data_IF_650327116946
#
_entry.id   IF_650327116946
#
_cell.length_a   1.000
_cell.length_b   1.000
_cell.length_c   1.000
_cell.angle_alpha   90.00
_cell.angle_beta   90.00
_cell.angle_gamma   90.00
#
_symmetry.space_group_name_H-M   'P 1'
#
loop_
_entity.id
_entity.type
_entity.pdbx_description
1 polymer ?
#
# COMPACT_ATOMS: atom_id res chain seq x y z
N UNK A 1 -7.69 21.65 24.38
CA UNK A 1 -8.78 20.66 25.37
C UNK A 1 -8.91 19.46 24.00
N UNK A 2 -8.26 18.21 23.58
CA UNK A 2 -8.40 17.03 23.83
C UNK A 2 -9.60 16.44 22.78
N UNK A 3 -9.21 16.29 21.94
CA UNK A 3 -9.98 15.34 20.67
C UNK A 3 -9.07 14.01 20.60
N UNK A 4 -8.89 13.27 21.90
CA UNK A 4 -8.95 11.68 21.94
C UNK A 4 -10.08 11.29 21.20
N UNK A 5 -9.93 10.72 19.89
CA UNK A 5 -11.16 9.73 19.18
C UNK A 5 -10.82 8.91 19.11
N UNK A 6 -11.47 7.71 20.32
CA UNK A 6 -11.04 6.63 20.67
C UNK A 6 -11.23 5.56 19.45
N UNK A 7 -10.27 5.10 18.89
CA UNK A 7 -10.64 4.23 17.53
C UNK A 7 -11.39 3.05 17.62
N UNK A 8 -12.58 3.62 17.06
CA UNK A 8 -13.76 2.79 16.74
C UNK A 8 -13.26 1.40 15.86
N UNK A 9 -13.37 0.22 16.41
CA UNK A 9 -12.66 -1.04 16.04
C UNK A 9 -11.54 -1.21 16.87
N UNK A 10 -10.85 -0.85 17.54
CA UNK A 10 -9.65 -1.22 18.77
C UNK A 10 -8.60 -1.33 17.86
N UNK A 11 -8.39 -0.75 16.77
CA UNK A 11 -6.99 -0.68 16.22
C UNK A 11 -6.07 0.79 17.15
N UNK A 12 -4.74 1.09 17.28
CA UNK A 12 -4.53 1.76 17.68
C UNK A 12 -4.58 3.35 16.50
N UNK A 13 -4.88 4.10 17.26
CA UNK A 13 -4.63 5.97 16.33
C UNK A 13 -3.66 5.90 16.30
N UNK A 14 -3.45 7.15 14.87
CA UNK A 14 -2.28 7.36 14.61
C UNK A 14 -1.07 8.09 15.66
N UNK A 15 -2.04 8.60 16.79
CA UNK A 15 -1.16 9.46 17.86
C UNK A 15 -0.10 8.08 18.61
N UNK A 16 -1.49 7.28 18.97
CA UNK A 16 -0.93 6.39 19.70
C UNK A 16 0.32 5.53 19.08
N UNK A 17 0.29 5.18 17.51
CA UNK A 17 1.14 4.53 16.68
C UNK A 17 2.49 5.59 17.10
N UNK A 18 2.56 6.70 16.55
CA UNK A 18 3.64 7.87 16.80
C UNK A 18 4.13 7.77 18.08
N UNK A 19 3.35 7.02 19.31
CA UNK A 19 4.15 7.43 20.32
C UNK A 19 4.61 6.12 21.20
N UNK A 20 4.32 5.04 20.12
CA UNK A 20 4.88 3.71 20.80
C UNK A 20 5.86 3.73 19.86
N UNK A 21 6.18 4.49 18.37
CA UNK A 21 7.21 4.35 17.72
C UNK A 21 8.54 4.93 18.47
N UNK A 22 7.95 6.35 19.24
CA UNK A 22 9.10 7.14 19.70
C UNK A 22 9.66 7.08 21.23
N UNK A 23 8.90 6.18 21.79
CA UNK A 23 8.65 5.23 23.01
C UNK A 23 9.39 4.22 22.80
N UNK A 24 9.41 3.50 21.41
CA UNK A 24 10.63 2.58 21.20
C UNK A 24 9.89 0.96 21.75
N UNK A 25 8.63 1.20 22.40
CA UNK A 25 8.15 -0.28 23.18
C UNK A 25 7.96 -1.04 21.81
N UNK A 26 7.04 -0.74 20.90
CA UNK A 26 6.86 -1.85 19.24
C UNK A 26 7.32 -0.63 18.30
N UNK A 27 8.00 -0.15 18.30
CA UNK A 27 9.07 0.71 16.95
C UNK A 27 8.38 0.64 15.71
N UNK A 28 8.71 -0.97 15.21
CA UNK A 28 8.44 -1.70 13.75
C UNK A 28 7.26 -1.62 13.59
N UNK A 29 6.57 -2.41 14.28
CA UNK A 29 5.23 -2.16 14.19
C UNK A 29 4.39 -1.61 14.13
N UNK A 30 4.87 -0.63 15.30
CA UNK A 30 4.10 1.17 14.65
C UNK A 30 4.38 1.56 13.36
N UNK A 31 5.16 1.74 12.88
CA UNK A 31 5.60 2.20 12.26
C UNK A 31 5.49 1.23 10.55
N UNK A 32 4.93 0.17 10.81
CA UNK A 32 4.57 -0.78 10.07
C UNK A 32 2.93 -0.44 9.44
N UNK A 33 1.87 -0.35 10.87
CA UNK A 33 0.75 0.08 11.26
C UNK A 33 0.21 1.12 10.28
N UNK A 34 1.61 2.46 10.59
CA UNK A 34 1.40 4.07 9.78
C UNK A 34 1.59 3.73 7.96
N UNK A 35 2.80 2.30 8.13
CA UNK A 35 2.92 2.58 6.44
C UNK A 35 1.41 1.77 5.66
N UNK A 36 1.17 0.70 6.45
CA UNK A 36 -0.20 0.35 5.76
C UNK A 36 -1.46 1.10 6.01
N UNK A 37 -1.65 2.06 6.70
CA UNK A 37 -2.60 2.55 6.72
C UNK A 37 -2.39 4.13 5.40
N UNK A 38 -1.22 4.78 4.96
CA UNK A 38 -1.09 5.41 4.53
C UNK A 38 -0.41 5.33 3.58
N UNK A 39 0.67 4.48 3.10
CA UNK A 39 1.20 3.99 1.83
C UNK A 39 0.54 3.98 0.63
N UNK A 40 -0.54 3.58 0.49
CA UNK A 40 -1.23 3.64 -0.84
C UNK A 40 -1.80 4.88 -1.15
N UNK A 41 -1.76 5.14 0.15
CA UNK A 41 -2.87 6.65 -0.29
C UNK A 41 -1.57 7.91 -0.17
N UNK A 42 -0.54 7.72 0.11
CA UNK A 42 0.68 9.00 -0.72
C UNK A 42 1.49 7.99 -1.93
N UNK A 43 1.01 6.71 -1.75
CA UNK A 43 1.35 6.35 -3.55
C UNK A 43 0.58 6.87 -4.63
N UNK A 44 -0.87 6.99 -4.66
CA UNK A 44 -1.78 7.54 -5.40
C UNK A 44 -1.46 8.78 -5.27
N UNK A 45 -1.22 9.51 -4.13
CA UNK A 45 -1.18 11.24 -4.04
C UNK A 45 0.06 11.47 -4.99
N UNK A 46 1.20 10.95 -4.78
CA UNK A 46 2.33 10.93 -5.97
C UNK A 46 2.29 10.44 -7.21
N UNK A 47 1.53 9.51 -7.47
CA UNK A 47 1.53 8.66 -8.80
C UNK A 47 0.97 9.75 -9.49
N UNK A 48 -0.56 10.62 -8.81
CA UNK A 48 -1.07 11.89 -9.96
C UNK A 48 -0.63 12.92 -10.17
N UNK A 49 0.63 12.98 -9.31
CA UNK A 49 1.10 14.65 -9.68
C UNK A 49 2.64 14.14 -10.53
N UNK A 50 2.99 13.04 -10.99
CA UNK A 50 4.39 12.24 -11.40
C UNK A 50 4.14 11.66 -12.61
N UNK A 51 2.90 11.34 -12.79
CA UNK A 51 2.16 10.28 -14.48
C UNK A 51 2.78 9.25 -14.15
N UNK A 52 4.28 8.82 -13.81
CA UNK A 52 4.72 7.94 -14.00
C UNK A 52 4.90 7.01 -12.51
N UNK A 53 4.29 5.65 -12.82
CA UNK A 53 4.02 4.70 -11.97
C UNK A 53 5.48 4.28 -11.10
N UNK A 54 6.66 4.09 -12.23
CA UNK A 54 7.84 3.60 -11.24
C UNK A 54 8.25 4.38 -10.67
N UNK A 55 8.20 5.74 -11.11
CA UNK A 55 9.45 7.17 -9.96
C UNK A 55 8.18 7.14 -9.04
N UNK A 56 6.84 7.60 -9.36
CA UNK A 56 6.26 7.50 -8.12
C UNK A 56 6.12 6.39 -6.97
N UNK A 57 6.60 5.29 -7.30
CA UNK A 57 6.63 4.22 -6.10
C UNK A 57 7.98 4.54 -5.49
N UNK A 58 9.46 4.59 -6.31
CA UNK A 58 11.11 5.02 -5.86
C UNK A 58 10.41 6.08 -4.85
N UNK A 59 9.59 7.52 -5.62
CA UNK A 59 9.45 8.72 -4.66
C UNK A 59 9.01 7.72 -3.16
N UNK A 60 7.91 7.32 -3.10
CA UNK A 60 7.33 6.82 -2.60
C UNK A 60 8.36 6.31 -0.87
N UNK A 61 8.97 5.51 -1.53
CA UNK A 61 10.32 4.34 -0.46
C UNK A 61 11.09 5.69 -0.13
N UNK A 62 12.00 7.04 -0.98
CA UNK A 62 12.00 7.89 -0.11
C UNK A 62 11.26 8.38 0.75
N UNK A 63 9.98 8.71 0.86
CA UNK A 63 9.12 9.49 1.62
C UNK A 63 9.64 8.44 2.97
N UNK A 64 9.17 7.56 2.77
CA UNK A 64 8.91 6.32 4.27
C UNK A 64 10.79 6.05 4.67
N UNK A 65 11.48 6.10 4.20
CA UNK A 65 12.80 6.06 4.66
C UNK A 65 12.81 7.84 5.12
N UNK A 66 12.68 8.50 4.90
CA UNK A 66 12.78 10.39 5.40
C UNK A 66 11.42 9.84 6.17
N UNK A 67 10.39 9.61 6.51
CA UNK A 67 9.83 9.14 7.78
C UNK A 67 10.30 8.83 8.86
N UNK A 68 10.67 7.57 8.94
CA UNK A 68 11.79 6.63 9.69
C UNK A 68 12.68 7.31 10.67
N UNK A 69 13.18 8.42 9.98
CA UNK A 69 14.42 9.04 10.53
C UNK A 69 13.97 10.45 11.20
N UNK A 70 12.53 10.18 10.92
CA UNK A 70 12.03 11.95 11.15
C UNK A 70 11.26 12.15 12.60
N UNK A 71 10.61 10.80 12.39
CA UNK A 71 9.31 10.64 13.37
C UNK A 71 9.81 10.42 14.69
N UNK A 72 10.90 10.54 14.93
CA UNK A 72 11.44 10.48 16.64
C UNK A 72 11.14 12.04 17.06
N UNK A 73 11.03 13.11 15.45
CA UNK A 73 11.30 14.64 15.93
C UNK A 73 9.67 15.13 16.25
N UNK A 74 8.79 14.49 16.00
CA UNK A 74 7.75 15.09 15.49
C UNK A 74 6.37 15.03 16.56
N UNK A 75 6.60 16.22 16.91
CA UNK A 75 5.56 17.18 18.20
C UNK A 75 4.41 17.20 18.21
N UNK A 76 3.40 16.34 16.87
CA UNK A 76 2.21 16.44 16.63
C UNK A 76 1.57 17.82 16.71
N UNK A 77 1.85 18.67 16.38
CA UNK A 77 1.79 20.33 15.67
C UNK A 77 0.54 20.30 15.19
N UNK A 78 0.45 18.87 14.56
CA UNK A 78 -0.54 19.12 13.48
C UNK A 78 -0.78 17.39 12.94
N UNK A 79 -1.72 16.94 12.80
CA UNK A 79 -2.21 15.79 12.34
C UNK A 79 -1.05 15.09 11.90
N UNK A 80 -0.87 13.54 12.30
CA UNK A 80 0.51 12.53 11.51
C UNK A 80 0.04 12.89 10.08
N UNK A 81 -1.34 12.60 9.64
CA UNK A 81 -1.97 12.78 7.95
C UNK A 81 -1.11 13.90 7.44
N UNK A 82 -1.36 14.88 7.74
CA UNK A 82 -0.78 16.30 7.82
C UNK A 82 0.12 16.45 7.36
N UNK A 83 1.55 16.24 8.32
CA UNK A 83 2.59 16.19 8.38
C UNK A 83 3.15 15.42 7.13
N UNK A 84 2.75 13.71 7.63
CA UNK A 84 3.30 12.92 6.41
C UNK A 84 3.04 13.64 4.75
N UNK A 85 2.10 14.54 4.20
CA UNK A 85 1.71 14.84 2.74
C UNK A 85 2.53 16.25 3.23
N UNK A 86 2.61 17.06 4.09
CA UNK A 86 4.10 18.04 3.91
C UNK A 86 5.13 17.07 3.32
N UNK A 87 5.53 16.38 3.99
CA UNK A 87 6.85 15.35 3.52
C UNK A 87 6.87 14.91 1.97
N UNK A 88 6.01 14.20 1.85
CA UNK A 88 5.19 14.05 0.36
C UNK A 88 5.33 15.27 -0.45
N UNK A 89 5.01 16.22 -0.75
CA UNK A 89 4.96 17.74 -1.09
C UNK A 89 6.23 18.18 -0.98
N UNK A 90 7.38 17.58 -0.26
CA UNK A 90 8.56 17.88 -0.07
C UNK A 90 9.46 16.89 -1.18
N UNK A 91 8.82 16.08 -1.29
CA UNK A 91 9.49 15.05 -1.91
C UNK A 91 8.98 15.61 -3.24
N UNK A 92 8.13 15.88 -3.63
CA UNK A 92 7.56 16.49 -4.57
C UNK A 92 8.50 17.34 -5.80
N UNK A 93 8.18 18.74 -4.77
CA UNK A 93 9.10 19.74 -5.30
C UNK A 93 10.97 19.31 -5.22
N UNK A 94 11.27 18.60 -4.72
CA UNK A 94 11.86 18.12 -5.22
C UNK A 94 12.84 17.10 -6.44
N UNK A 95 12.24 16.33 -6.64
CA UNK A 95 12.05 15.83 -7.74
C UNK A 95 12.03 16.78 -9.06
N UNK A 96 10.81 17.53 -9.11
CA UNK A 96 10.62 18.31 -10.01
C UNK A 96 11.37 19.78 -10.15
N UNK A 97 12.40 19.77 -8.68
CA UNK A 97 13.63 20.30 -8.88
C UNK A 97 14.62 19.79 -9.64
N UNK A 98 15.14 18.43 -9.55
CA UNK A 98 16.46 17.89 -10.14
C UNK A 98 15.43 17.45 -11.52
N UNK A 99 14.15 17.67 -12.01
CA UNK A 99 14.07 17.82 -13.61
C UNK A 99 13.56 18.70 -14.07
N UNK A 100 14.30 19.94 -12.98
CA UNK A 100 14.02 21.42 -13.36
C UNK A 100 14.84 22.22 -13.42
N UNK A 101 16.28 21.46 -13.38
CA UNK A 101 17.65 21.41 -13.58
C UNK A 101 17.93 21.61 -15.07
N UNK A 102 17.06 21.11 -15.95
CA UNK A 102 16.93 21.18 -17.00
C UNK A 102 15.66 22.90 -17.71
N UNK A 103 14.84 22.78 -16.75
CA UNK A 103 14.03 23.87 -17.24
C UNK A 103 13.03 25.23 -16.10
N UNK A 104 13.69 25.76 -15.63
CA UNK A 104 13.47 27.12 -14.67
C UNK A 104 12.00 27.15 -13.75
N UNK A 105 12.49 27.28 -12.94
CA UNK A 105 11.47 27.82 -11.51
C UNK A 105 10.11 27.90 -11.14
N UNK A 106 9.28 27.43 -9.98
CA UNK A 106 7.80 27.53 -9.54
C UNK A 106 7.72 27.48 -7.78
N UNK A 107 7.08 28.17 -7.31
CA UNK A 107 6.76 28.93 -5.60
C UNK A 107 6.51 27.85 -4.91
N UNK A 108 6.88 27.54 -3.55
CA UNK A 108 6.25 26.71 -2.84
C UNK A 108 4.83 26.43 -2.68
N UNK A 109 3.80 25.71 -2.26
CA UNK A 109 2.03 25.70 -2.54
C UNK A 109 2.13 26.18 -0.77
N UNK A 110 1.05 26.83 -0.92
CA UNK A 110 0.41 27.76 -0.30
C UNK A 110 -0.28 26.29 0.31
N UNK A 111 -0.77 26.76 2.32
CA UNK A 111 -1.53 25.66 2.96
C UNK A 111 -2.73 25.17 2.33
N UNK A 112 -3.49 26.04 1.71
CA UNK A 112 -4.70 25.87 1.22
C UNK A 112 -4.72 24.78 -0.08
N UNK A 113 -3.69 24.85 -0.70
CA UNK A 113 -3.21 24.03 -1.85
C UNK A 113 -3.24 22.44 -1.37
N UNK A 114 -2.64 22.45 -0.37
CA UNK A 114 -2.30 21.20 0.61
C UNK A 114 -4.03 20.92 0.77
N UNK A 115 -4.61 21.33 1.43
CA UNK A 115 -5.97 21.18 1.95
C UNK A 115 -6.27 20.25 1.05
N UNK A 116 -6.38 20.97 -0.19
CA UNK A 116 -7.73 20.30 -1.49
C UNK A 116 -7.15 19.13 -1.45
N UNK A 117 -5.53 19.35 -1.57
CA UNK A 117 -4.87 17.71 -2.03
C UNK A 117 -5.33 16.82 -1.12
N UNK A 118 -5.30 17.33 0.17
CA UNK A 118 -5.38 15.62 1.03
C UNK A 118 -7.07 15.41 0.98
N UNK A 119 -8.21 16.36 0.50
CA UNK A 119 -9.17 15.95 0.18
C UNK A 119 -9.70 14.91 -1.28
N UNK A 120 -8.53 15.40 -2.18
CA UNK A 120 -8.74 14.54 -3.33
C UNK A 120 -7.94 13.11 -3.02
N UNK A 121 -6.38 13.18 -2.09
CA UNK A 121 -5.89 12.04 -1.62
C UNK A 121 -7.37 11.07 -1.08
N UNK A 122 -8.20 11.51 -0.17
CA UNK A 122 -8.95 10.34 0.29
C UNK A 122 -10.06 10.09 -0.46
N UNK A 123 -9.96 10.35 -1.69
CA UNK A 123 -11.09 9.90 -2.77
C UNK A 123 -10.23 8.92 -3.62
N UNK A 124 -10.52 7.53 -3.74
CA UNK A 124 -10.17 6.95 -4.80
C UNK A 124 -10.49 7.40 -5.97
N UNK A 125 -9.34 7.19 -6.60
CA UNK A 125 -10.02 7.79 -7.83
C UNK A 125 -10.32 7.23 -9.07
N UNK A 126 -11.67 7.89 -9.65
CA UNK A 126 -12.79 7.19 -10.19
C UNK A 126 -12.12 6.23 -11.57
N UNK A 127 -11.08 6.51 -12.25
CA UNK A 127 -10.37 5.69 -12.98
C UNK A 127 -9.76 4.37 -12.52
N UNK A 128 -9.18 4.42 -11.21
CA UNK A 128 -8.99 3.51 -10.54
C UNK A 128 -9.24 2.70 -9.82
N UNK A 129 -11.00 3.10 -9.25
CA UNK A 129 -11.60 2.36 -8.51
C UNK A 129 -12.26 1.38 -10.03
N UNK A 130 -12.44 1.85 -11.05
CA UNK A 130 -13.15 1.15 -12.40
C UNK A 130 -11.80 -0.15 -12.97
N UNK A 131 -10.42 0.17 -12.78
CA UNK A 131 -9.45 -0.65 -12.76
C UNK A 131 -9.04 -1.36 -11.73
N UNK A 132 -9.89 -1.33 -10.82
CA UNK A 132 -9.66 -2.02 -9.49
C UNK A 132 -10.81 -3.22 -9.28
N UNK A 133 -11.88 -2.39 -10.07
CA UNK A 133 -13.32 -3.59 -9.73
C UNK A 133 -12.72 -4.21 -10.99
N UNK A 134 -12.48 -3.68 -12.40
CA UNK A 134 -12.11 -4.93 -13.23
C UNK A 134 -11.07 -5.73 -12.86
N UNK A 135 -9.86 -5.40 -12.03
CA UNK A 135 -8.84 -6.88 -12.06
C UNK A 135 -9.72 -7.68 -10.89
N UNK A 136 -10.07 -6.49 -9.60
CA UNK A 136 -10.79 -7.62 -8.72
C UNK A 136 -11.52 -8.30 -9.16
N UNK A 137 -12.87 -8.14 -9.89
CA UNK A 137 -13.55 -8.75 -10.42
C UNK A 137 -13.11 -10.32 -11.73
N UNK A 138 -12.20 -10.12 -12.09
CA UNK A 138 -10.90 -10.42 -12.94
C UNK A 138 -10.04 -11.92 -12.09
N UNK A 139 -9.80 -10.94 -10.97
CA UNK A 139 -8.92 -11.75 -9.79
C UNK A 139 -10.25 -13.24 -9.56
N UNK A 140 -11.48 -12.46 -8.93
CA UNK A 140 -12.19 -13.52 -8.58
C UNK A 140 -12.65 -14.52 -9.44
N UNK A 141 -12.84 -14.11 -10.58
CA UNK A 141 -13.06 -15.17 -11.64
C UNK A 141 -12.14 -16.27 -12.05
N UNK A 142 -10.72 -15.80 -12.02
CA UNK A 142 -10.28 -16.79 -12.43
C UNK A 142 -9.83 -17.45 -11.22
N UNK A 143 -9.90 -16.99 -9.82
CA UNK A 143 -9.95 -17.77 -8.84
C UNK A 143 -10.85 -18.77 -8.31
N UNK A 144 -11.96 -18.66 -8.93
CA UNK A 144 -13.33 -19.15 -9.05
C UNK A 144 -12.88 -20.57 -10.50
N UNK A 145 -12.21 -20.54 -11.42
CA UNK A 145 -11.71 -21.51 -12.00
C UNK A 145 -11.00 -22.43 -11.81
N UNK A 146 -10.08 -22.54 -10.70
CA UNK A 146 -9.42 -22.68 -9.81
C UNK A 146 -10.05 -23.91 -9.18
N UNK A 147 -9.84 -25.40 -8.82
CA UNK A 147 -10.56 -26.34 -8.04
C UNK A 147 -10.44 -26.02 -6.37
N UNK A 148 -11.06 -26.31 -5.53
CA UNK A 148 -11.03 -26.08 -4.67
C UNK A 148 -10.28 -26.43 -3.81
N UNK A 149 -9.17 -27.30 -4.20
CA UNK A 149 -7.80 -27.49 -3.13
C UNK A 149 -6.96 -26.48 -3.43
N UNK A 150 -6.85 -25.83 -4.60
CA UNK A 150 -6.06 -25.01 -5.43
C UNK A 150 -6.42 -23.79 -4.87
N UNK A 151 -7.68 -23.04 -4.87
CA UNK A 151 -8.45 -22.09 -4.41
C UNK A 151 -7.90 -22.39 -2.75
N UNK A 152 -7.83 -23.16 -2.46
CA UNK A 152 -7.80 -23.71 -0.74
C UNK A 152 -6.12 -22.78 -0.62
N UNK A 153 -5.59 -23.35 -1.12
CA UNK A 153 -3.77 -23.59 -0.88
C UNK A 153 -3.55 -21.94 -1.40
N UNK A 154 -4.33 -21.32 -2.28
CA UNK A 154 -3.79 -19.71 -3.03
C UNK A 154 -4.49 -18.89 -1.58
N UNK A 155 -5.68 -19.26 -1.46
CA UNK A 155 -6.10 -18.12 -0.31
C UNK A 155 -5.40 -18.34 0.81
N UNK A 156 -5.47 -18.91 1.46
CA UNK A 156 -4.58 -19.72 3.14
C UNK A 156 -2.85 -19.42 2.69
N UNK A 157 -2.20 -19.31 1.81
CA UNK A 157 -1.22 -19.21 1.82
C UNK A 157 -0.80 -17.63 1.33
N UNK A 158 -1.30 -16.89 0.39
CA UNK A 158 -1.57 -15.11 -0.03
C UNK A 158 -2.31 -14.37 1.39
N UNK A 159 -3.38 -15.18 1.41
CA UNK A 159 -4.31 -14.00 2.71
C UNK A 159 -4.41 -14.77 4.22
N UNK A 160 -4.33 -15.97 4.03
CA UNK A 160 -4.49 -16.37 5.35
C UNK A 160 -3.11 -17.05 6.34
N UNK A 161 -1.44 -16.46 6.01
CA UNK A 161 -0.33 -16.30 6.14
C UNK A 161 -0.10 -17.62 6.34
N UNK A 162 -0.78 -18.81 5.92
CA UNK A 162 -0.30 -20.09 6.27
C UNK A 162 0.57 -20.62 5.63
N UNK A 163 1.59 -21.46 5.80
CA UNK A 163 2.75 -22.27 5.76
C UNK A 163 2.19 -22.89 4.50
N UNK A 164 3.08 -23.59 3.76
CA UNK A 164 2.84 -24.92 2.65
C UNK A 164 3.02 -25.90 3.61
N UNK A 165 3.30 -25.96 4.79
CA UNK A 165 3.46 -26.98 5.21
C UNK A 165 2.46 -27.47 6.38
N UNK A 166 1.55 -26.03 7.07
CA UNK A 166 0.64 -26.22 7.49
C UNK A 166 -1.05 -26.27 6.39
N UNK A 167 -0.87 -25.91 5.41
CA UNK A 167 -1.46 -26.47 3.87
C UNK A 167 -1.76 -27.45 3.80
N UNK A 168 0.04 -28.14 3.40
CA UNK A 168 -0.67 -29.58 3.23
C UNK A 168 -0.89 -30.65 4.33
N UNK A 169 -0.75 -30.11 5.54
CA UNK A 169 -1.25 -31.35 6.66
C UNK A 169 -2.74 -31.03 6.60
N UNK A 170 -3.59 -29.68 6.48
CA UNK A 170 -4.70 -29.02 6.59
C UNK A 170 -5.80 -29.84 5.53
N UNK A 171 -5.00 -29.49 4.55
CA UNK A 171 -6.21 -29.91 3.43
C UNK A 171 -5.80 -31.54 2.81
N UNK A 172 -4.92 -32.72 3.90
CA UNK A 172 -4.58 -33.91 3.71
C UNK A 172 -4.28 -34.26 2.44
N UNK A 173 -2.72 -33.13 2.26
CA UNK A 173 -2.29 -33.72 0.60
C UNK A 173 -1.34 -34.55 0.85
N UNK A 174 -1.83 -35.83 0.25
CA UNK A 174 -0.68 -36.90 0.47
C UNK A 174 0.12 -37.18 -0.81
N UNK A 175 0.27 -36.20 -1.64
CA UNK A 175 1.25 -35.82 -2.66
C UNK A 175 2.78 -35.66 -2.25
N UNK A 176 3.99 -36.10 -2.40
CA UNK A 176 5.01 -36.19 -2.62
C UNK A 176 5.45 -34.37 -2.07
N UNK A 177 5.01 -33.34 -3.09
CA UNK A 177 5.21 -31.86 -3.10
C UNK A 177 4.50 -31.77 -2.17
N UNK A 178 3.62 -31.80 -1.51
CA UNK A 178 2.26 -31.88 -1.14
C UNK A 178 1.21 -29.89 -1.53
N UNK A 179 1.33 -29.05 -0.77
CA UNK A 179 0.55 -27.71 -0.58
C UNK A 179 1.86 -27.03 -2.10
N UNK A 180 2.90 -27.10 -1.61
CA UNK A 180 3.96 -26.77 -2.97
C UNK A 180 3.70 -26.95 -4.96
N UNK A 181 3.39 -27.58 -5.00
CA UNK A 181 3.21 -28.61 -5.97
C UNK A 181 1.72 -27.58 -6.81
N UNK A 182 0.82 -27.91 -5.97
CA UNK A 182 -0.70 -27.60 -6.06
C UNK A 182 -0.65 -25.65 -5.96
N UNK A 183 0.18 -25.45 -5.19
CA UNK A 183 0.62 -23.76 -5.28
C UNK A 183 0.72 -23.09 -6.81
N UNK A 184 1.78 -24.20 -6.95
CA UNK A 184 2.36 -23.90 -7.89
C UNK A 184 1.66 -23.62 -9.80
N UNK A 185 0.53 -25.05 -9.09
CA UNK A 185 -0.58 -25.13 -10.37
C UNK A 185 -1.30 -24.17 -10.54
N UNK A 186 -1.41 -23.91 -9.28
CA UNK A 186 -2.48 -22.64 -9.26
C UNK A 186 -2.36 -21.52 -10.01
N UNK A 187 -0.85 -21.01 -9.42
CA UNK A 187 -0.37 -19.84 -9.89
C UNK A 187 -0.40 -20.02 -11.47
N UNK A 188 -0.21 -20.98 -11.84
CA UNK A 188 0.38 -21.31 -13.45
C UNK A 188 -1.20 -21.07 -14.00
N UNK A 189 -2.16 -21.41 -13.43
CA UNK A 189 -3.57 -21.15 -13.91
C UNK A 189 -3.91 -19.81 -13.87
N UNK A 190 -3.60 -19.01 -12.65
CA UNK A 190 -4.08 -17.53 -12.51
C UNK A 190 -3.50 -17.15 -12.95
N UNK A 191 -2.09 -17.32 -13.56
CA UNK A 191 -1.31 -16.40 -14.44
C UNK A 191 -2.03 -16.17 -15.99
N UNK A 192 -2.02 -17.51 -16.54
CA UNK A 192 -2.73 -18.07 -17.82
C UNK A 192 -4.05 -16.90 -17.99
N UNK A 193 -4.91 -17.09 -16.84
CA UNK A 193 -6.53 -16.46 -16.98
C UNK A 193 -6.02 -14.81 -16.61
N UNK A 194 -5.88 -14.14 -15.94
CA UNK A 194 -5.17 -12.79 -16.55
C UNK A 194 -4.92 -12.24 -17.21
N UNK A 195 -3.31 -13.12 -18.01
CA UNK A 195 -3.14 -12.79 -18.90
C UNK A 195 -4.15 -12.52 -20.20
N UNK A 196 -5.20 -13.73 -20.54
CA UNK A 196 -6.14 -13.42 -21.31
C UNK A 196 -7.02 -12.39 -20.82
N UNK A 197 -7.47 -11.92 -19.65
CA UNK A 197 -8.16 -11.30 -19.77
C UNK A 197 -7.46 -9.74 -19.13
N UNK A 198 -6.57 -9.59 -20.30
CA UNK A 198 -5.84 -8.47 -20.40
C UNK A 198 -4.96 -7.54 -18.66
N UNK A 199 -4.95 -8.38 -18.14
CA UNK A 199 -4.56 -8.00 -16.57
C UNK A 199 -3.25 -8.21 -16.79
N UNK A 200 -2.21 -7.63 -17.19
CA UNK A 200 -0.73 -7.36 -16.76
C UNK A 200 -0.22 -7.37 -14.99
N UNK A 201 0.82 -7.71 -14.82
CA UNK A 201 1.30 -8.05 -13.82
C UNK A 201 1.88 -6.41 -13.19
N UNK A 202 1.59 -5.79 -13.85
CA UNK A 202 1.74 -4.11 -13.26
C UNK A 202 0.32 -3.88 -12.96
N UNK A 203 -0.43 -4.44 -13.50
CA UNK A 203 -2.15 -3.86 -12.81
C UNK A 203 -2.33 -4.58 -11.28
N UNK A 204 -1.65 -5.28 -11.01
CA UNK A 204 -2.16 -6.73 -9.70
C UNK A 204 -1.79 -6.24 -8.51
N UNK A 205 -0.53 -4.63 -8.62
CA UNK A 205 0.77 -3.95 -7.68
C UNK A 205 0.35 -2.62 -7.55
N UNK A 206 -0.36 -2.20 -8.24
CA UNK A 206 -1.29 -1.06 -8.06
C UNK A 206 -2.55 -0.74 -7.06
#
# INVERSE_FOLDING_TARGET
>A
MSGSHPGQDGKPTDTELVKQFQTGEDRDDAFMQLFERYGPITFAFLRRRIGNGEVAAEVNQELYLGVLTALDGFRGQASFKTWLFRMAQNRLLNLRRRWRTHADEIPAATPDALQEDLLRADQPDPDHQLAKAHVGATMQNCLAGLNEVQRAVVIGNYFGGETLEQLTRSLRLTNRSGARATLIAAQRKLRKCLEKAGVGARDIVD
#
